data_IF_176822292407
#
_entry.id   IF_176822292407
#
_cell.length_a   1.000
_cell.length_b   1.000
_cell.length_c   1.000
_cell.angle_alpha   90.00
_cell.angle_beta   90.00
_cell.angle_gamma   90.00
#
_symmetry.space_group_name_H-M   'P 1'
#
loop_
_entity.id
_entity.type
_entity.pdbx_description
1 polymer ?
#
# COMPACT_ATOMS: atom_id res chain seq x y z
N UNK A 1 -9.76 0.73 21.43
CA UNK A 1 -8.49 1.28 20.72
C UNK A 1 -8.14 0.48 19.44
N UNK A 2 -7.56 -0.75 19.38
CA UNK A 2 -7.02 -1.38 18.47
C UNK A 2 -8.11 -1.74 17.09
N UNK A 3 -9.65 -1.94 17.31
CA UNK A 3 -10.12 -1.19 16.55
C UNK A 3 -10.53 -0.44 15.52
N UNK A 4 -10.49 0.86 16.64
CA UNK A 4 -10.07 1.85 15.47
C UNK A 4 -9.03 2.23 14.82
N UNK A 5 -7.75 1.62 15.53
CA UNK A 5 -6.54 1.66 14.83
C UNK A 5 -6.58 0.88 13.59
N UNK A 6 -7.01 -0.12 13.83
CA UNK A 6 -6.83 -1.03 12.47
C UNK A 6 -8.02 -0.65 11.22
N UNK A 7 -8.90 -0.01 11.44
CA UNK A 7 -10.05 0.92 10.41
C UNK A 7 -9.26 1.81 10.14
N UNK A 8 -8.54 2.38 10.78
CA UNK A 8 -7.92 3.62 10.36
C UNK A 8 -6.82 3.67 9.56
N UNK A 9 -6.32 2.35 9.75
CA UNK A 9 -5.00 1.92 8.92
C UNK A 9 -5.27 1.46 7.70
N UNK A 10 -6.43 0.50 7.87
CA UNK A 10 -6.88 0.14 6.33
C UNK A 10 -7.81 1.38 5.64
N UNK A 11 -8.23 2.57 6.17
CA UNK A 11 -8.45 3.57 5.14
C UNK A 11 -7.48 4.60 4.89
N UNK A 12 -6.23 4.70 5.75
CA UNK A 12 -4.89 5.03 5.00
C UNK A 12 -4.29 4.20 3.64
N UNK A 13 -4.04 3.08 3.82
CA UNK A 13 -4.23 2.43 2.68
C UNK A 13 -4.45 2.47 1.76
N UNK A 14 -6.13 1.94 1.65
CA UNK A 14 -7.37 2.42 0.66
C UNK A 14 -6.93 3.76 0.34
N UNK A 15 -6.60 4.79 1.00
CA UNK A 15 -6.35 6.31 0.32
C UNK A 15 -5.00 6.15 -0.69
N UNK A 16 -3.91 5.76 0.44
CA UNK A 16 -2.69 5.72 -1.11
C UNK A 16 -2.46 4.87 -1.97
N UNK A 17 -3.39 3.77 -2.13
CA UNK A 17 -3.53 3.04 -3.08
C UNK A 17 -4.78 3.81 -3.95
N UNK A 18 -5.44 4.75 -3.73
CA UNK A 18 -6.57 5.42 -4.83
C UNK A 18 -5.66 6.39 -5.34
N UNK A 19 -4.48 7.12 -4.10
CA UNK A 19 -3.67 8.30 -5.20
C UNK A 19 -2.56 7.31 -5.70
N UNK A 20 -2.03 6.16 -5.85
CA UNK A 20 -1.30 5.36 -6.63
C UNK A 20 -2.07 5.13 -8.07
N UNK A 21 -3.54 4.33 -7.81
CA UNK A 21 -4.14 4.16 -8.88
C UNK A 21 -4.54 5.65 -9.92
N UNK A 22 -4.89 6.52 -9.44
CA UNK A 22 -5.32 7.58 -9.90
C UNK A 22 -4.15 8.05 -10.97
N UNK A 23 -2.57 8.00 -10.37
CA UNK A 23 -1.54 8.28 -10.70
C UNK A 23 -0.94 7.74 -11.79
N UNK A 24 -1.78 6.25 -11.60
CA UNK A 24 -1.18 4.94 -13.04
C UNK A 24 -2.50 5.63 -14.05
N UNK A 25 -3.72 5.67 -13.60
CA UNK A 25 -4.65 6.07 -14.45
C UNK A 25 -4.20 7.61 -15.77
N UNK A 26 -3.49 8.07 -15.00
CA UNK A 26 -2.91 9.62 -15.77
C UNK A 26 -1.68 8.94 -16.11
N UNK A 27 -0.95 8.44 -15.77
CA UNK A 27 0.34 7.51 -17.18
C UNK A 27 -0.02 6.87 -17.96
N UNK A 28 -1.06 6.53 -18.33
CA UNK A 28 -1.90 5.72 -19.36
C UNK A 28 -2.54 6.57 -19.95
N UNK A 29 -3.35 7.89 -19.76
CA UNK A 29 -3.83 8.48 -20.31
C UNK A 29 -3.01 9.60 -21.13
N UNK A 30 -1.86 10.11 -20.39
CA UNK A 30 -1.07 11.15 -20.71
C UNK A 30 0.35 10.65 -21.44
N UNK A 31 0.20 9.03 -22.20
CA UNK A 31 1.13 8.98 -23.02
C UNK A 31 1.41 9.76 -24.49
N UNK A 32 0.31 10.53 -24.10
CA UNK A 32 0.25 11.58 -26.31
C UNK A 32 0.30 12.98 -25.51
N UNK A 33 0.71 14.00 -24.50
CA UNK A 33 1.12 15.03 -24.17
C UNK A 33 2.55 15.13 -23.66
N UNK A 34 2.86 15.91 -24.81
CA UNK A 34 4.58 16.24 -23.91
C UNK A 34 4.77 17.65 -23.16
N UNK A 35 3.75 18.49 -22.65
CA UNK A 35 3.52 19.29 -21.77
C UNK A 35 3.75 18.76 -20.20
N UNK A 36 2.67 18.24 -20.42
CA UNK A 36 2.23 17.27 -19.05
C UNK A 36 2.98 15.98 -18.28
N UNK A 37 4.40 15.99 -18.87
CA UNK A 37 5.23 14.61 -18.85
C UNK A 37 5.92 15.08 -17.57
N UNK A 38 5.96 16.43 -17.24
CA UNK A 38 7.37 17.29 -15.99
C UNK A 38 6.99 16.97 -14.48
N UNK A 39 5.08 17.31 -14.82
CA UNK A 39 4.52 17.18 -13.28
C UNK A 39 4.56 15.58 -12.61
N UNK A 40 4.36 14.82 -14.03
CA UNK A 40 4.09 13.33 -13.70
C UNK A 40 5.17 12.62 -12.20
N UNK A 41 6.48 12.76 -12.66
CA UNK A 41 7.77 12.28 -11.87
C UNK A 41 7.52 13.00 -10.08
N UNK A 42 7.04 14.44 -10.32
CA UNK A 42 7.02 15.25 -9.07
C UNK A 42 5.64 14.73 -7.92
N UNK A 43 4.76 14.52 -8.85
CA UNK A 43 3.72 13.63 -7.98
C UNK A 43 3.57 12.56 -8.04
N UNK A 44 5.05 11.68 -8.28
CA UNK A 44 5.17 10.51 -7.94
C UNK A 44 5.49 10.79 -6.99
N UNK A 45 6.77 10.96 -6.85
CA UNK A 45 7.96 11.67 -5.68
C UNK A 45 7.07 12.08 -4.39
N UNK A 46 6.10 12.85 -3.94
CA UNK A 46 5.33 13.88 -3.30
C UNK A 46 4.42 12.28 -2.58
N UNK A 47 3.54 11.37 -3.47
CA UNK A 47 3.11 10.16 -3.22
C UNK A 47 3.71 9.18 -2.59
N UNK A 48 4.80 8.93 -3.19
CA UNK A 48 5.54 8.16 -2.59
C UNK A 48 6.43 8.59 -1.15
N UNK A 49 7.03 10.04 -0.96
CA UNK A 49 7.24 10.38 0.26
C UNK A 49 6.05 10.29 1.69
N UNK A 50 5.24 11.24 1.06
CA UNK A 50 3.69 10.36 2.40
C UNK A 50 3.27 9.13 2.28
N UNK A 51 3.56 8.12 1.67
CA UNK A 51 3.78 6.65 1.90
C UNK A 51 4.24 6.43 2.60
N UNK A 52 5.88 6.57 2.64
CA UNK A 52 6.90 6.78 3.30
C UNK A 52 6.77 6.95 4.75
N UNK A 53 6.46 8.30 5.03
CA UNK A 53 6.31 9.00 6.35
C UNK A 53 5.27 8.45 7.16
N UNK A 54 4.01 7.75 6.16
CA UNK A 54 2.99 7.14 6.75
C UNK A 54 3.49 5.74 7.45
N UNK A 55 4.30 5.11 6.48
CA UNK A 55 5.08 3.42 7.11
C UNK A 55 5.91 3.56 8.11
N UNK A 56 7.12 4.92 8.40
CA UNK A 56 7.44 5.33 9.36
C UNK A 56 6.75 5.51 10.59
N UNK A 57 6.10 5.86 10.52
CA UNK A 57 4.81 6.35 11.93
C UNK A 57 3.87 5.44 12.17
N UNK A 58 3.38 4.41 11.27
CA UNK A 58 2.39 3.19 11.22
C UNK A 58 2.84 2.00 11.41
N UNK A 59 4.16 1.40 11.00
CA UNK A 59 4.56 0.22 11.14
C UNK A 59 4.83 -0.05 12.37
N UNK A 60 5.58 0.58 13.34
CA UNK A 60 5.31 -0.40 14.59
C UNK A 60 4.11 -0.27 15.40
N UNK A 61 2.92 0.52 15.67
CA UNK A 61 1.62 0.64 15.71
C UNK A 61 0.79 -1.01 15.23
N UNK A 62 1.43 -0.71 14.09
CA UNK A 62 0.73 -2.04 12.75
C UNK A 62 1.30 -3.80 13.30
N UNK A 63 2.62 -3.41 13.41
CA UNK A 63 3.06 -4.50 14.21
C UNK A 63 2.73 -4.77 15.83
N UNK A 64 2.18 -4.21 16.23
CA UNK A 64 1.87 -4.09 17.64
C UNK A 64 0.68 -4.32 17.63
N UNK A 65 0.00 -3.73 17.08
CA UNK A 65 -1.46 -4.53 16.50
C UNK A 65 -1.61 -5.96 16.21
N UNK A 66 -0.70 -6.07 15.57
CA UNK A 66 -0.68 -7.85 15.28
C UNK A 66 -0.12 -8.83 16.08
N UNK A 67 0.73 -8.69 16.86
CA UNK A 67 1.28 -9.27 17.92
C UNK A 67 0.03 -9.59 19.08
N UNK A 68 -0.81 -8.22 19.48
CA UNK A 68 -1.81 -8.40 20.22
C UNK A 68 -2.65 -9.16 19.70
N UNK A 69 -3.09 -8.79 18.34
CA UNK A 69 -4.08 -10.22 17.44
C UNK A 69 -4.05 -11.31 17.83
N UNK A 70 -2.57 -11.77 17.94
CA UNK A 70 -1.97 -12.97 17.79
C UNK A 70 -2.16 -13.34 19.23
N UNK A 71 -1.66 -12.93 20.05
CA UNK A 71 -1.88 -13.50 21.87
C UNK A 71 -3.23 -13.61 21.91
N UNK A 72 -4.33 -12.35 21.96
CA UNK A 72 -5.63 -12.60 21.69
C UNK A 72 -6.28 -13.94 21.28
N UNK A 73 -5.92 -14.05 19.83
CA UNK A 73 -6.08 -15.58 19.07
C UNK A 73 -5.46 -16.91 19.97
N UNK A 74 -4.36 -16.89 20.15
CA UNK A 74 -4.02 -17.92 21.24
C UNK A 74 -4.93 -18.08 22.15
N UNK A 75 -4.68 -16.67 23.45
CA UNK A 75 -5.57 -17.56 24.65
C UNK A 75 -6.67 -17.80 24.19
N UNK A 76 -7.36 -17.26 23.44
CA UNK A 76 -9.14 -17.71 23.41
C UNK A 76 -8.89 -19.24 22.79
N UNK A 77 -8.01 -19.45 22.24
CA UNK A 77 -8.19 -20.91 21.55
C UNK A 77 -7.45 -21.57 23.00
N UNK A 78 -6.91 -21.57 23.36
CA UNK A 78 -5.99 -21.85 24.91
C UNK A 78 -7.45 -22.08 25.46
N UNK A 79 -8.49 -21.32 26.03
CA UNK A 79 -9.47 -20.69 26.15
C UNK A 79 -10.58 -21.81 26.16
N UNK A 80 -10.82 -22.30 24.57
CA UNK A 80 -11.55 -23.29 24.23
C UNK A 80 -10.80 -24.31 24.42
N UNK A 81 -9.42 -24.90 24.33
CA UNK A 81 -9.00 -26.12 24.42
C UNK A 81 -9.18 -26.69 25.98
N UNK A 82 -8.97 -25.42 26.92
CA UNK A 82 -8.88 -26.09 28.57
C UNK A 82 -9.92 -25.25 29.16
N UNK A 83 -11.21 -25.59 29.24
CA UNK A 83 -12.70 -24.55 29.93
C UNK A 83 -12.44 -24.87 30.86
N UNK A 84 -12.42 -23.89 32.25
CA UNK A 84 -12.66 -24.02 33.32
C UNK A 84 -14.15 -23.96 33.47
N UNK A 85 -14.70 -22.96 32.82
CA UNK A 85 -16.35 -23.32 33.30
C UNK A 85 -17.12 -23.48 31.28
N UNK A 86 -17.61 -24.97 31.37
CA UNK A 86 -18.81 -25.01 30.06
C UNK A 86 -19.68 -24.54 29.86
N UNK A 87 -19.78 -23.07 29.92
CA UNK A 87 -21.51 -22.52 29.36
C UNK A 87 -21.27 -22.20 28.04
N UNK A 88 -22.68 -22.36 27.40
CA UNK A 88 -22.67 -22.02 25.91
C UNK A 88 -22.30 -20.06 25.71
N UNK A 89 -22.72 -20.07 26.43
CA UNK A 89 -22.24 -18.08 26.47
C UNK A 89 -20.67 -17.78 26.40
N UNK A 90 -20.20 -18.70 27.25
CA UNK A 90 -18.43 -18.59 27.16
C UNK A 90 -17.94 -19.17 25.91
N UNK A 91 -18.20 -19.96 25.44
CA UNK A 91 -17.73 -20.80 24.03
C UNK A 91 -18.29 -19.95 22.74
N UNK A 92 -19.48 -19.29 23.08
CA UNK A 92 -19.72 -18.43 22.06
C UNK A 92 -18.92 -17.35 21.93
N UNK A 93 -18.71 -16.42 23.03
CA UNK A 93 -17.77 -15.55 23.42
C UNK A 93 -16.33 -15.76 22.81
N UNK A 94 -16.06 -16.71 23.03
CA UNK A 94 -14.27 -17.11 22.79
C UNK A 94 -14.33 -16.89 20.94
N UNK A 95 -15.55 -17.33 20.38
CA UNK A 95 -15.57 -17.81 18.61
C UNK A 95 -16.09 -16.46 18.38
N UNK A 96 -16.31 -15.93 18.72
CA UNK A 96 -16.24 -14.45 18.57
C UNK A 96 -15.11 -13.63 18.81
N UNK A 97 -14.42 -13.97 19.87
CA UNK A 97 -13.00 -13.09 19.61
C UNK A 97 -12.23 -13.84 19.00
N UNK A 98 -11.96 -14.89 18.57
CA UNK A 98 -11.40 -15.51 17.56
C UNK A 98 -11.63 -14.53 15.79
N UNK A 99 -12.89 -14.38 15.68
CA UNK A 99 -13.23 -14.34 14.60
C UNK A 99 -13.15 -12.57 14.62
N UNK A 100 -12.83 -12.15 15.28
CA UNK A 100 -12.58 -10.34 15.69
C UNK A 100 -11.53 -10.48 15.20
N UNK A 101 -10.05 -11.07 15.61
CA UNK A 101 -9.25 -10.99 15.84
C UNK A 101 -8.01 -11.36 14.34
N UNK A 102 -9.32 -12.19 13.72
CA UNK A 102 -8.99 -12.95 12.73
C UNK A 102 -9.30 -11.79 11.34
N UNK A 103 -10.30 -11.25 11.70
CA UNK A 103 -10.63 -10.27 10.53
C UNK A 103 -9.87 -9.30 10.90
N UNK A 104 -9.45 -8.58 11.85
CA UNK A 104 -8.38 -7.38 11.97
C UNK A 104 -7.26 -8.02 11.14
N UNK A 105 -6.67 -9.11 11.70
CA UNK A 105 -5.24 -9.90 10.77
C UNK A 105 -5.13 -9.77 9.34
N UNK A 106 -6.58 -10.11 8.91
CA UNK A 106 -6.82 -10.33 7.49
C UNK A 106 -6.86 -8.76 6.79
N UNK A 107 -7.84 -8.03 7.74
CA UNK A 107 -8.02 -6.36 7.48
C UNK A 107 -6.59 -5.69 7.29
N UNK A 108 -5.92 -5.62 8.37
CA UNK A 108 -4.19 -5.14 7.87
C UNK A 108 -3.36 -6.12 6.94
N UNK A 109 -3.48 -7.60 6.40
CA UNK A 109 -2.84 -8.03 5.79
C UNK A 109 -3.11 -7.52 4.21
N UNK A 110 -4.71 -7.64 3.79
CA UNK A 110 -4.87 -7.32 2.63
C UNK A 110 -4.72 -5.89 2.08
N UNK A 111 -5.26 -4.53 3.11
CA UNK A 111 -4.32 -3.55 3.30
C UNK A 111 -3.40 -3.18 2.53
N UNK A 112 -1.94 -3.91 3.30
CA UNK A 112 -0.94 -3.83 3.19
C UNK A 112 -0.81 -4.62 1.82
N UNK A 113 -0.85 -5.94 1.43
CA UNK A 113 -0.78 -6.45 0.54
C UNK A 113 -0.85 -5.71 -1.25
N UNK A 114 -2.70 -5.30 -0.84
CA UNK A 114 -2.67 -4.20 -1.86
C UNK A 114 -2.12 -2.84 -2.22
N UNK A 115 -1.77 -2.48 -0.99
CA UNK A 115 -1.07 -1.20 -1.41
C UNK A 115 0.42 -1.35 -1.76
N UNK A 116 1.32 -2.92 -1.88
CA UNK A 116 2.32 -3.26 -2.04
C UNK A 116 2.66 -3.54 -3.89
N UNK A 117 1.46 -3.99 -4.37
CA UNK A 117 0.99 -4.01 -5.12
C UNK A 117 1.29 -3.15 -6.21
N UNK A 118 0.25 -2.10 -6.01
CA UNK A 118 -0.27 -0.88 -6.35
C UNK A 118 1.09 0.00 -6.69
N UNK A 119 2.45 0.25 -5.69
CA UNK A 119 3.01 0.67 -5.64
C UNK A 119 4.07 0.13 -6.47
N UNK A 120 4.55 -1.20 -6.25
CA UNK A 120 4.96 -2.08 -8.16
C UNK A 120 4.49 -1.59 -9.02
N UNK A 121 3.29 -1.87 -9.40
CA UNK A 121 2.64 -1.55 -10.54
C UNK A 121 3.27 0.04 -11.04
N UNK A 122 3.11 1.18 -10.28
CA UNK A 122 3.31 2.22 -10.52
C UNK A 122 5.01 2.57 -10.95
N UNK A 123 5.28 1.78 -9.93
CA UNK A 123 7.14 2.39 -9.90
C UNK A 123 7.46 1.28 -11.37
N UNK A 124 7.10 0.59 -11.39
CA UNK A 124 7.50 -0.19 -12.78
C UNK A 124 6.59 0.65 -14.36
N UNK A 125 5.73 1.29 -13.67
CA UNK A 125 5.12 2.39 -15.15
C UNK A 125 6.15 3.14 -14.94
N UNK A 126 6.47 4.48 -14.03
CA UNK A 126 7.10 5.61 -13.63
C UNK A 126 8.82 5.14 -14.61
N UNK A 127 9.10 3.92 -13.97
CA UNK A 127 10.70 3.09 -14.64
C UNK A 127 10.95 3.06 -16.24
N UNK A 128 9.61 2.92 -16.63
CA UNK A 128 9.63 2.38 -18.12
C UNK A 128 9.69 3.75 -19.15
N UNK A 129 8.59 4.60 -17.79
CA UNK A 129 8.71 6.18 -18.85
C UNK A 129 9.99 6.86 -18.89
N UNK A 130 10.31 6.78 -17.35
CA UNK A 130 11.78 7.94 -17.55
C UNK A 130 12.51 7.13 -18.26
N UNK A 131 12.79 5.85 -18.74
CA UNK A 131 14.25 5.19 -19.85
C UNK A 131 13.20 5.71 -20.95
N UNK A 132 12.06 5.39 -21.60
CA UNK A 132 11.61 5.96 -22.72
C UNK A 132 11.51 7.77 -22.70
N UNK A 133 12.16 8.71 -21.63
CA UNK A 133 12.06 10.00 -21.88
C UNK A 133 13.65 10.23 -22.23
N UNK A 134 14.95 9.41 -21.31
CA UNK A 134 16.09 9.48 -21.67
C UNK A 134 16.85 8.92 -22.68
N UNK A 135 15.53 7.85 -23.51
CA UNK A 135 15.90 7.50 -25.19
C UNK A 135 15.58 8.28 -25.87
N UNK A 136 14.80 9.03 -25.38
CA UNK A 136 14.12 10.53 -26.29
C UNK A 136 15.15 11.88 -26.59
N UNK A 137 15.46 12.17 -25.19
CA UNK A 137 16.33 13.20 -24.89
C UNK A 137 17.37 13.30 -25.83
N UNK A 138 18.01 11.78 -25.57
CA UNK A 138 19.27 11.34 -26.05
C UNK A 138 19.45 11.11 -27.95
N UNK A 139 18.16 11.09 -28.87
CA UNK A 139 17.91 10.70 -29.75
C UNK A 139 17.91 12.84 -30.72
N UNK A 140 16.88 13.49 -29.86
CA UNK A 140 17.39 14.82 -29.93
C UNK A 140 18.25 15.45 -30.24
N UNK A 141 19.42 14.93 -29.21
CA UNK A 141 20.19 15.89 -28.99
C UNK A 141 21.73 15.20 -30.20
N UNK A 142 21.28 13.73 -30.47
CA UNK A 142 21.70 13.51 -31.34
C UNK A 142 22.04 13.65 -32.68
N UNK A 143 20.26 14.26 -33.31
CA UNK A 143 19.98 14.54 -34.65
C UNK A 143 20.26 16.26 -34.31
N UNK A 144 20.18 16.91 -33.57
CA UNK A 144 20.86 18.27 -33.37
C UNK A 144 22.64 18.50 -33.72
N UNK A 145 23.19 17.70 -33.27
CA UNK A 145 24.47 17.52 -33.25
C UNK A 145 24.96 16.79 -35.12
N UNK A 146 24.15 16.67 -35.75
CA UNK A 146 24.26 16.44 -37.16
C UNK A 146 24.76 17.49 -38.20
N UNK A 147 26.31 17.94 -38.18
CA UNK A 147 26.53 18.87 -39.15
C UNK A 147 25.64 19.00 -40.45
N UNK A 148 24.76 20.18 -40.81
CA UNK A 148 24.31 20.30 -42.10
C UNK A 148 25.37 20.14 -43.05
N UNK A 149 25.63 19.11 -43.76
CA UNK A 149 26.36 19.14 -44.90
C UNK A 149 26.14 20.16 -45.56
N UNK A 150 27.33 20.78 -46.07
CA UNK A 150 27.66 21.90 -46.99
C UNK A 150 29.06 21.32 -47.81
#
# INVERSE_FOLDING_TARGET
MISVFVIYYSLICRVIRLLFGHLLGRFRRHQLLVEERRNLPESYGEITKSMRSIDEDLSFPTFAAVIVSMGGLFWAGYKIAFPKYVTNNYFVSQVCTISGCLTFQLLIMISTFMMNEMEIKVKNTVKYYLKCKISHDLRETKFKSLPEGK
#
